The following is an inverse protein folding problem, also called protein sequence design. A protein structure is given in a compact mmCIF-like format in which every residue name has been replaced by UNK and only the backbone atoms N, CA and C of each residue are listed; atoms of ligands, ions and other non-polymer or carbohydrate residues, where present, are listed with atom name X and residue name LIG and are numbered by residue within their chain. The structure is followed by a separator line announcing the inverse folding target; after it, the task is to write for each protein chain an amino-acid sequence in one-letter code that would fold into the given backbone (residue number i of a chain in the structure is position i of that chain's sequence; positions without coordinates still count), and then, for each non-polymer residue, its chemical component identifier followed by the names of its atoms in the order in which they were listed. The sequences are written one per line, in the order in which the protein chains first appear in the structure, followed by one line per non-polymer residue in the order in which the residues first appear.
data_IF_950222379711
#
_entry.id   IF_950222379711
#
_cell.length_a   1.000
_cell.length_b   1.000
_cell.length_c   1.000
_cell.angle_alpha   90.00
_cell.angle_beta   90.00
_cell.angle_gamma   90.00
#
_symmetry.space_group_name_H-M   'P 1'
#
loop_
_entity.id
_entity.type
_entity.pdbx_description
1 polymer ?
#
# COMPACT_ATOMS: atom_id res chain seq x y z
N UNK A 1 -23.05 -17.86 -14.62
CA UNK A 1 -21.52 -18.49 -13.76
C UNK A 1 -21.12 -18.34 -15.04
N UNK A 2 -20.14 -18.24 -15.98
CA UNK A 2 -19.21 -17.56 -16.74
C UNK A 2 -17.86 -18.42 -16.03
N UNK A 3 -17.60 -19.27 -16.68
CA UNK A 3 -16.20 -20.23 -16.15
C UNK A 3 -14.67 -18.99 -16.44
N UNK A 4 -14.57 -18.09 -15.88
CA UNK A 4 -12.86 -17.68 -16.07
C UNK A 4 -12.03 -18.70 -16.16
N UNK A 5 -11.84 -18.86 -17.65
CA UNK A 5 -10.73 -20.05 -18.19
C UNK A 5 -9.56 -18.61 -18.08
N UNK A 6 -8.57 -19.27 -17.18
CA UNK A 6 -7.69 -18.72 -17.29
C UNK A 6 -6.62 -19.35 -18.37
N UNK A 7 -6.65 -18.29 -19.44
CA UNK A 7 -5.94 -18.49 -20.72
C UNK A 7 -4.37 -18.65 -20.07
N UNK A 8 -3.45 -20.07 -20.22
CA UNK A 8 -2.05 -20.57 -19.46
C UNK A 8 -1.07 -19.68 -20.28
N UNK A 9 -1.01 -18.21 -21.19
CA UNK A 9 -0.28 -17.66 -21.65
C UNK A 9 0.54 -16.49 -20.48
N UNK A 10 1.03 -17.05 -20.21
CA UNK A 10 2.48 -16.45 -19.55
C UNK A 10 2.69 -15.11 -19.68
N UNK A 11 2.06 -14.19 -19.46
CA UNK A 11 3.02 -12.78 -20.34
C UNK A 11 4.42 -12.49 -20.14
N UNK A 12 5.15 -11.76 -20.59
CA UNK A 12 6.50 -11.16 -20.63
C UNK A 12 6.67 -10.87 -19.03
N UNK A 13 6.78 -11.69 -18.44
CA UNK A 13 7.11 -11.49 -16.56
C UNK A 13 8.50 -10.48 -16.93
N UNK A 14 8.21 -9.79 -15.97
CA UNK A 14 9.36 -8.94 -15.53
C UNK A 14 10.23 -9.92 -14.68
N UNK A 15 11.70 -9.96 -14.73
CA UNK A 15 12.76 -10.73 -14.43
C UNK A 15 12.31 -11.31 -12.97
N UNK A 16 11.61 -10.52 -12.25
CA UNK A 16 11.06 -11.03 -10.31
C UNK A 16 10.25 -11.65 -10.29
N UNK A 17 9.14 -12.01 -11.36
CA UNK A 17 7.76 -12.71 -11.50
C UNK A 17 6.56 -11.94 -10.83
N UNK A 18 6.71 -10.69 -11.07
CA UNK A 18 5.49 -9.85 -10.76
C UNK A 18 4.99 -9.13 -12.03
N UNK A 19 3.56 -8.79 -12.77
CA UNK A 19 3.21 -8.44 -13.41
C UNK A 19 1.78 -7.72 -12.86
N UNK A 20 1.58 -6.85 -13.39
CA UNK A 20 -0.17 -6.04 -14.05
C UNK A 20 -1.26 -6.94 -14.02
N UNK A 21 -2.30 -7.15 -13.89
CA UNK A 21 -3.11 -7.62 -14.71
C UNK A 21 -4.62 -6.65 -14.55
N UNK A 22 -5.21 -6.72 -15.80
CA UNK A 22 -6.70 -6.13 -15.80
C UNK A 22 -7.79 -7.10 -14.93
N UNK A 23 -8.34 -6.90 -14.43
CA UNK A 23 -9.31 -7.63 -13.48
C UNK A 23 -10.70 -7.67 -14.25
N UNK A 24 -10.52 -6.82 -15.34
CA UNK A 24 -11.94 -7.24 -16.40
C UNK A 24 -11.48 -7.88 -17.35
N UNK A 25 -10.47 -7.32 -17.99
CA UNK A 25 -10.62 -7.76 -19.61
C UNK A 25 -9.02 -9.52 -19.45
N UNK A 26 -8.28 -9.15 -18.46
CA UNK A 26 -7.13 -9.99 -18.28
C UNK A 26 -5.82 -9.06 -18.75
N UNK A 27 -5.47 -8.57 -19.08
CA UNK A 27 -5.17 -8.19 -19.86
C UNK A 27 -3.35 -7.46 -19.36
N UNK A 28 -2.42 -7.52 -19.68
CA UNK A 28 -1.32 -7.98 -19.19
C UNK A 28 -0.47 -6.77 -18.72
N UNK A 29 0.48 -6.19 -18.07
CA UNK A 29 1.77 -4.92 -18.12
C UNK A 29 2.76 -5.27 -17.09
N UNK A 30 3.90 -4.90 -17.95
CA UNK A 30 5.21 -4.80 -16.88
C UNK A 30 4.65 -3.61 -15.93
N UNK A 31 5.44 -3.82 -13.87
CA UNK A 31 4.94 -3.34 -13.10
C UNK A 31 5.45 -2.10 -13.17
N UNK A 32 6.31 -2.00 -13.38
CA UNK A 32 7.36 -0.55 -13.45
C UNK A 32 7.30 -0.11 -14.45
N UNK A 33 7.55 -0.54 -15.47
CA UNK A 33 7.68 0.39 -16.74
C UNK A 33 7.32 1.72 -17.23
N UNK A 34 6.32 2.18 -16.44
CA UNK A 34 5.45 3.16 -16.66
C UNK A 34 4.34 3.56 -15.66
N UNK A 35 4.17 4.75 -15.23
CA UNK A 35 2.57 4.76 -14.15
C UNK A 35 1.51 4.51 -14.96
N UNK A 36 1.15 3.67 -14.31
CA UNK A 36 -0.24 3.13 -14.79
C UNK A 36 -1.56 3.22 -14.00
N UNK A 37 -2.76 3.28 -14.34
CA UNK A 37 -3.75 3.81 -13.27
C UNK A 37 -4.70 2.42 -13.62
N UNK A 38 -4.85 2.49 -14.65
CA UNK A 38 -6.33 1.43 -15.15
C UNK A 38 -5.82 0.87 -16.83
N UNK A 39 -6.71 0.24 -17.37
CA UNK A 39 -6.06 -0.89 -18.12
C UNK A 39 -6.57 0.13 -19.81
N UNK A 40 -5.07 -0.48 -20.54
CA UNK A 40 -5.32 0.86 -22.01
C UNK A 40 -6.85 0.50 -22.75
N UNK A 41 -6.79 -0.97 -22.37
CA UNK A 41 -8.06 -1.51 -23.23
C UNK A 41 -9.18 -1.46 -23.03
N UNK A 42 -9.46 -1.14 -21.54
CA UNK A 42 -11.37 -1.30 -21.02
C UNK A 42 -10.96 -0.20 -20.27
N UNK A 43 -10.27 0.39 -19.40
CA UNK A 43 -10.15 1.41 -18.44
C UNK A 43 -10.13 0.38 -17.13
N UNK A 44 -10.55 -0.44 -16.97
CA UNK A 44 -10.63 -1.48 -15.64
C UNK A 44 -9.17 -1.48 -14.68
N UNK A 45 -9.62 -1.31 -13.61
CA UNK A 45 -8.44 -1.41 -12.22
C UNK A 45 -7.53 -2.53 -13.12
N UNK A 46 -6.41 -2.47 -12.32
CA UNK A 46 -5.25 -3.26 -12.50
C UNK A 46 -4.94 -4.04 -11.19
N UNK A 47 -4.55 -4.98 -11.29
CA UNK A 47 -3.76 -5.71 -9.69
C UNK A 47 -2.56 -6.26 -10.03
N UNK A 48 -1.87 -6.14 -8.77
CA UNK A 48 -0.48 -7.12 -9.03
C UNK A 48 -0.89 -8.67 -9.00
N UNK A 49 -0.30 -9.18 -9.76
CA UNK A 49 0.01 -10.65 -10.05
C UNK A 49 1.43 -11.18 -9.89
N UNK A 50 1.96 -12.44 -9.35
CA UNK A 50 3.07 -12.79 -8.72
C UNK A 50 2.86 -14.20 -9.66
N UNK A 51 3.70 -14.75 -9.98
CA UNK A 51 4.12 -16.12 -10.25
C UNK A 51 4.32 -17.19 -8.81
N UNK A 52 5.38 -16.82 -8.16
CA UNK A 52 5.08 -17.49 -6.99
C UNK A 52 4.55 -16.51 -5.50
N UNK A 53 4.38 -17.42 -4.89
CA UNK A 53 3.83 -16.40 -3.43
C UNK A 53 4.70 -17.08 -2.35
N UNK A 54 5.48 -16.48 -1.25
CA UNK A 54 6.30 -16.91 -0.70
C UNK A 54 5.35 -17.45 0.43
N UNK A 55 6.05 -18.55 1.10
CA UNK A 55 4.98 -18.97 2.52
C UNK A 55 5.57 -17.40 3.91
N UNK A 56 4.37 -18.63 4.75
CA UNK A 56 4.74 -17.79 5.71
C UNK A 56 6.03 -17.35 6.57
N UNK A 57 6.26 -19.35 6.25
CA UNK A 57 8.21 -19.04 6.86
C UNK A 57 9.35 -18.18 6.48
N UNK A 58 8.96 -17.65 4.76
CA UNK A 58 9.95 -16.65 4.47
C UNK A 58 9.71 -15.11 5.14
N UNK A 59 8.44 -14.96 6.09
CA UNK A 59 8.72 -13.68 6.47
C UNK A 59 9.46 -13.48 7.59
N UNK A 60 10.38 -12.04 6.76
CA UNK A 60 11.90 -12.13 8.29
C UNK A 60 11.39 -10.78 8.66
N UNK A 61 11.42 -10.17 10.05
CA UNK A 61 12.06 -8.98 10.44
C UNK A 61 10.59 -8.21 11.05
N UNK A 62 10.27 -7.00 10.90
CA UNK A 62 9.34 -6.51 11.47
C UNK A 62 8.85 -4.95 10.82
N UNK A 63 7.60 -4.47 11.12
CA UNK A 63 6.63 -3.71 10.67
C UNK A 63 6.32 -4.00 9.15
N UNK A 64 6.14 -2.97 8.13
CA UNK A 64 5.57 -3.91 6.41
C UNK A 64 6.58 -4.61 6.17
N UNK A 65 7.95 -4.17 6.33
CA UNK A 65 8.89 -4.98 5.28
C UNK A 65 9.15 -5.93 5.88
N UNK A 66 8.42 -6.52 7.03
CA UNK A 66 8.61 -8.12 7.64
C UNK A 66 8.20 -8.86 5.85
N UNK A 67 6.96 -8.51 5.79
CA UNK A 67 6.83 -9.24 4.16
C UNK A 67 7.23 -8.60 3.26
N UNK A 68 8.51 -8.46 2.98
CA UNK A 68 9.44 -8.16 1.96
C UNK A 68 9.22 -9.16 0.89
N UNK A 69 9.33 -10.19 0.89
CA UNK A 69 9.26 -11.68 0.03
C UNK A 69 7.96 -11.67 -0.73
N UNK A 70 7.10 -10.77 -0.07
CA UNK A 70 5.90 -10.85 -0.82
C UNK A 70 6.01 -9.65 -1.99
N UNK A 71 6.52 -8.40 -1.98
CA UNK A 71 6.35 -7.33 -2.52
C UNK A 71 8.04 -7.86 -3.72
N UNK A 72 7.68 -6.44 -4.84
CA UNK A 72 7.96 -6.69 -6.44
C UNK A 72 9.37 -6.16 -6.00
N UNK A 73 10.13 -5.43 -4.79
CA UNK A 73 11.31 -4.77 -4.70
C UNK A 73 11.64 -4.97 -3.37
N UNK A 74 12.64 -4.81 -3.21
CA UNK A 74 14.16 -4.68 -1.99
C UNK A 74 13.20 -3.67 -1.04
N UNK A 75 13.44 -3.72 0.59
CA UNK A 75 13.13 -2.74 1.58
C UNK A 75 13.08 -1.27 0.99
N UNK A 76 12.65 -0.15 0.99
CA UNK A 76 12.25 0.90 1.34
C UNK A 76 12.51 1.45 1.88
N UNK A 77 12.05 3.16 1.89
CA UNK A 77 12.41 3.76 3.32
C UNK A 77 11.26 3.21 4.33
N UNK A 78 11.18 3.34 5.55
CA UNK A 78 10.50 3.02 6.69
C UNK A 78 10.67 4.15 7.16
N UNK A 79 9.80 4.69 8.28
CA UNK A 79 9.36 5.13 9.63
C UNK A 79 9.82 4.41 11.14
N UNK A 80 9.49 2.95 10.53
CA UNK A 80 9.43 1.91 11.36
C UNK A 80 7.73 2.04 11.61
N UNK A 81 7.09 2.22 10.60
CA UNK A 81 5.78 1.66 10.25
C UNK A 81 4.88 0.12 10.47
N UNK A 82 4.37 0.02 10.97
CA UNK A 82 3.47 -1.63 11.47
C UNK A 82 3.94 -1.95 12.79
N UNK A 83 3.82 -3.31 13.09
CA UNK A 83 4.46 -3.77 13.99
C UNK A 83 3.69 -3.08 15.33
N UNK A 84 2.13 -2.51 15.34
CA UNK A 84 1.46 -1.90 16.50
C UNK A 84 0.47 -2.97 17.01
N UNK A 85 0.30 -2.30 18.11
CA UNK A 85 -0.28 -3.21 19.90
C UNK A 85 -1.23 -3.97 19.05
N UNK A 86 -1.63 -4.78 19.50
CA UNK A 86 -2.89 -5.74 19.51
C UNK A 86 -3.19 -6.28 20.70
N UNK A 87 -3.97 -5.05 21.32
CA UNK A 87 -4.70 -5.27 22.88
C UNK A 87 -6.06 -6.34 23.09
N UNK A 88 -5.68 -6.98 23.81
CA UNK A 88 -7.17 -8.02 24.53
C UNK A 88 -7.93 -6.88 25.60
N UNK A 89 -9.43 -7.19 24.92
CA UNK A 89 -10.40 -6.26 25.46
C UNK A 89 -11.20 -6.85 26.01
N UNK A 90 -11.31 -7.75 27.24
CA UNK A 90 -12.18 -8.48 28.09
C UNK A 90 -13.31 -7.98 28.52
N UNK A 91 -13.76 -6.78 28.33
CA UNK A 91 -14.99 -6.06 28.78
C UNK A 91 -15.86 -6.04 27.73
N UNK A 92 -15.44 -5.92 26.77
CA UNK A 92 -16.12 -6.02 24.92
C UNK A 92 -16.27 -7.19 24.92
N UNK A 93 -15.50 -8.32 25.23
CA UNK A 93 -15.60 -9.72 24.66
C UNK A 93 -16.90 -10.04 25.70
N UNK A 94 -17.19 -9.54 26.89
CA UNK A 94 -18.41 -10.29 27.45
C UNK A 94 -19.44 -9.37 27.37
N UNK A 95 -19.46 -8.19 26.85
CA UNK A 95 -20.47 -7.31 25.93
C UNK A 95 -21.68 -7.51 25.14
N UNK A 96 -20.41 -8.47 24.19
CA UNK A 96 -20.45 -8.83 22.68
C UNK A 96 -20.76 -10.33 22.56
N UNK A 97 -20.40 -10.72 23.81
CA UNK A 97 -20.60 -12.37 23.43
C UNK A 97 -19.84 -13.29 22.58
N UNK A 98 -18.54 -12.79 22.63
CA UNK A 98 -17.39 -13.87 22.04
C UNK A 98 -16.06 -14.15 22.99
N UNK A 99 -15.51 -15.10 22.76
CA UNK A 99 -14.71 -15.74 23.71
C UNK A 99 -13.58 -14.54 23.96
N UNK A 100 -12.83 -14.45 22.65
CA UNK A 100 -11.46 -13.28 22.50
C UNK A 100 -11.90 -12.44 21.70
N UNK A 101 -11.45 -11.62 21.98
CA UNK A 101 -11.61 -10.02 21.00
C UNK A 101 -10.32 -8.87 21.29
N UNK A 102 -9.74 -8.94 20.14
CA UNK A 102 -8.41 -8.06 20.20
C UNK A 102 -8.73 -6.48 19.22
N UNK A 103 -8.01 -5.42 19.27
CA UNK A 103 -8.06 -4.50 18.68
C UNK A 103 -6.60 -3.93 18.31
N UNK A 104 -6.42 -4.15 17.00
CA UNK A 104 -5.27 -3.57 16.23
C UNK A 104 -4.96 -2.27 16.25
N UNK A 105 -4.15 -1.57 17.10
CA UNK A 105 -3.83 0.12 17.34
C UNK A 105 -3.52 0.60 16.50
N UNK A 106 -3.68 0.78 15.11
CA UNK A 106 -2.76 1.64 13.79
C UNK A 106 -2.74 3.21 14.09
N UNK A 107 -3.69 3.75 15.28
CA UNK A 107 -3.06 5.12 15.45
C UNK A 107 -1.66 5.22 16.19
N UNK A 108 -0.77 3.82 16.50
CA UNK A 108 -0.03 3.83 16.82
C UNK A 108 1.34 4.18 15.76
N UNK A 109 0.95 3.69 14.44
CA UNK A 109 1.57 4.39 13.03
C UNK A 109 2.12 5.61 13.48
N UNK A 110 3.36 5.90 12.71
CA UNK A 110 4.47 7.02 12.63
C UNK A 110 3.70 8.09 12.48
N UNK A 111 2.93 8.37 11.38
CA UNK A 111 2.01 9.72 11.24
C UNK A 111 0.03 8.98 11.75
N UNK A 112 0.49 8.80 12.80
CA UNK A 112 -0.79 8.34 13.53
C UNK A 112 -2.02 7.32 12.98
N UNK A 113 -1.78 6.37 11.94
CA UNK A 113 -2.81 6.22 11.14
C UNK A 113 -2.12 4.81 10.01
N UNK A 114 -2.93 3.85 10.04
CA UNK A 114 -2.65 2.55 9.32
C UNK A 114 -2.20 3.41 7.65
N UNK A 115 -2.89 4.35 7.32
CA UNK A 115 -2.23 4.69 6.06
C UNK A 115 -0.33 4.99 5.48
N UNK A 116 0.35 4.90 6.54
CA UNK A 116 1.76 4.72 7.44
C UNK A 116 1.94 3.23 6.31
N UNK A 117 1.51 2.07 6.25
CA UNK A 117 1.98 0.83 6.02
C UNK A 117 1.43 1.08 4.23
N UNK A 118 1.11 1.91 4.07
CA UNK A 118 0.50 1.52 2.34
C UNK A 118 1.93 2.37 1.82
N UNK A 119 1.63 3.82 2.65
CA UNK A 119 2.60 4.68 1.60
C UNK A 119 4.13 4.21 2.00
N UNK A 120 4.67 3.74 3.13
CA UNK A 120 6.05 3.12 2.75
C UNK A 120 6.15 2.37 1.23
N UNK A 121 5.28 1.42 1.08
CA UNK A 121 4.92 0.74 -0.35
C UNK A 121 4.96 1.55 -1.55
N UNK A 122 3.76 2.94 -1.22
CA UNK A 122 3.49 3.51 -2.39
C UNK A 122 5.09 4.49 -2.86
N UNK A 123 5.44 4.60 -2.09
CA UNK A 123 6.56 5.37 -2.04
C UNK A 123 8.12 4.80 -2.49
N UNK A 124 8.01 3.33 -2.50
CA UNK A 124 9.08 2.68 -2.86
C UNK A 124 8.84 2.40 -4.50
N UNK A 125 7.48 2.33 -4.43
CA UNK A 125 7.05 2.29 -5.86
C UNK A 125 7.25 3.19 -6.88
N UNK A 126 7.29 4.45 -5.91
CA UNK A 126 7.27 5.73 -6.55
C UNK A 126 9.02 6.31 -7.32
N UNK A 127 9.89 5.46 -6.25
CA UNK A 127 11.29 5.80 -6.71
C UNK A 127 11.70 4.29 -7.66
N UNK A 128 10.97 3.04 -7.45
CA UNK A 128 11.33 1.99 -8.36
C UNK A 128 10.80 2.96 -10.01
N UNK A 129 9.72 3.68 -10.04
CA UNK A 129 9.14 4.52 -10.88
C UNK A 129 10.56 5.23 -12.15
N UNK A 130 10.93 6.03 -10.85
CA UNK A 130 11.71 6.83 -11.15
C UNK A 130 10.99 8.43 -11.40
N UNK A 131 10.20 8.81 -9.93
CA UNK A 131 9.46 9.79 -10.37
C UNK A 131 9.94 10.26 -9.23
N UNK A 132 10.08 12.44 -9.56
CA UNK A 132 10.79 13.18 -8.61
C UNK A 132 9.68 13.73 -7.42
N UNK A 133 8.23 13.78 -7.67
CA UNK A 133 7.74 14.32 -6.84
C UNK A 133 5.96 12.98 -7.01
N UNK A 134 5.97 14.21 -5.71
CA UNK A 134 4.62 12.91 -5.53
C UNK A 134 3.18 13.44 -5.14
N UNK A 135 1.92 13.58 -5.12
CA UNK A 135 1.39 14.24 -5.53
C UNK A 135 -0.39 13.46 -4.64
N UNK A 136 -1.25 14.37 -3.68
CA UNK A 136 -2.29 13.79 -3.55
C UNK A 136 -3.11 14.66 -3.24
N UNK A 137 -4.45 14.20 -3.39
CA UNK A 137 -5.47 15.07 -2.94
C UNK A 137 -6.62 14.45 -1.64
N UNK A 138 -5.87 15.04 -0.07
CA UNK A 138 -6.30 14.38 0.61
C UNK A 138 -6.35 15.93 1.39
N UNK A 139 -7.23 15.66 2.83
CA UNK A 139 -7.16 16.66 3.85
C UNK A 139 -7.05 15.94 5.15
N UNK A 140 -6.49 14.69 5.04
CA UNK A 140 -6.36 13.51 6.30
C UNK A 140 -5.41 12.42 6.13
N UNK A 141 -5.27 11.70 6.71
CA UNK A 141 -4.52 10.89 6.99
C UNK A 141 -3.26 10.36 5.93
N UNK A 142 -3.81 10.39 4.81
CA UNK A 142 -3.37 9.98 3.03
C UNK A 142 -1.89 11.11 3.00
N UNK A 143 -2.79 12.42 3.09
CA UNK A 143 -1.69 13.44 2.86
C UNK A 143 -0.32 13.70 4.29
N UNK A 144 -0.59 13.14 5.36
CA UNK A 144 0.21 13.03 6.30
C UNK A 144 1.09 12.41 6.20
N UNK A 145 0.43 11.13 5.86
CA UNK A 145 1.75 9.92 5.53
C UNK A 145 2.67 10.05 4.51
N UNK A 146 1.93 10.62 3.04
CA UNK A 146 2.65 11.22 1.85
C UNK A 146 3.48 12.00 2.00
N UNK A 147 3.21 13.27 3.21
CA UNK A 147 3.84 14.33 3.15
C UNK A 147 5.38 13.91 4.27
N UNK A 148 5.06 12.48 4.79
CA UNK A 148 6.21 11.77 5.91
C UNK A 148 7.58 10.83 5.00
N UNK A 149 6.40 10.55 4.81
CA UNK A 149 7.28 9.41 3.76
C UNK A 149 8.00 9.86 2.63
N UNK A 150 7.66 10.50 2.04
CA UNK A 150 8.07 11.73 0.58
C UNK A 150 9.31 12.47 1.27
N UNK A 151 8.86 13.18 2.37
CA UNK A 151 10.30 13.74 2.94
C UNK A 151 11.42 12.54 3.48
N UNK A 152 10.84 11.73 3.85
CA UNK A 152 12.38 10.80 4.18
C UNK A 152 12.72 9.62 3.11
N UNK A 153 12.13 10.15 1.92
CA UNK A 153 12.56 9.39 0.47
C UNK A 153 13.39 10.83 -0.09
N UNK A 154 13.16 11.87 0.11
CA UNK A 154 14.38 13.03 0.00
C UNK A 154 13.25 13.60 -1.67
N UNK A 155 11.90 12.88 -1.66
CA UNK A 155 10.51 13.36 -2.89
C UNK A 155 10.03 14.60 -2.47
N UNK A 156 10.13 15.10 -3.81
CA UNK A 156 8.78 16.60 -3.64
C UNK A 156 7.41 16.32 -3.57
N UNK A 157 6.85 16.80 -2.53
CA UNK A 157 5.88 16.01 -1.81
C UNK A 157 4.65 17.51 -2.07
N UNK A 158 3.63 17.26 -3.26
CA UNK A 158 2.57 18.35 -3.56
C UNK A 158 1.23 17.46 -2.59
N UNK A 159 0.57 18.73 -1.74
CA UNK A 159 -0.67 17.75 -1.41
C UNK A 159 -1.67 18.91 -1.83
N UNK A 160 -2.90 18.58 -2.76
CA UNK A 160 -4.04 19.60 -2.87
C UNK A 160 -5.41 19.51 -1.88
N UNK A 161 -5.60 20.72 -1.19
CA UNK A 161 -6.80 20.48 -0.80
C UNK A 161 -7.77 21.54 -1.22
N UNK A 162 -8.94 21.31 -0.90
CA UNK A 162 -10.00 22.40 -1.27
C UNK A 162 -10.32 23.07 -0.40
N UNK A 163 -10.34 24.73 -1.09
CA UNK A 163 -10.22 26.17 -0.30
C UNK A 163 -11.72 26.21 0.30
N UNK A 164 -11.05 26.29 1.68
CA UNK A 164 -12.03 26.89 3.05
C UNK A 164 -12.60 25.50 3.72
N UNK A 165 -12.08 24.53 3.47
CA UNK A 165 -12.91 23.13 4.19
C UNK A 165 -11.99 22.39 4.66
N UNK A 166 -11.00 22.81 5.04
CA UNK A 166 -9.57 22.02 5.94
C UNK A 166 -9.85 22.58 7.54
N UNK A 167 -9.76 21.14 8.09
CA UNK A 167 -9.65 22.03 10.24
C UNK A 167 -7.87 21.92 10.17
N UNK A 168 -7.31 23.20 10.77
CA UNK A 168 -6.19 24.10 10.36
C UNK A 168 -5.32 22.72 11.23
N UNK A 169 -5.49 21.52 12.20
CA UNK A 169 -4.82 20.56 12.80
C UNK A 169 -4.56 19.53 11.60
N UNK A 170 -4.97 19.81 10.74
CA UNK A 170 -4.81 18.89 9.52
C UNK A 170 -3.77 18.93 8.41
N UNK A 171 -4.06 20.78 8.13
CA UNK A 171 -3.44 21.11 7.40
C UNK A 171 -1.61 21.60 8.11
N UNK A 172 -1.64 21.05 9.55
CA UNK A 172 -0.79 21.25 9.88
C UNK A 172 0.17 19.76 10.61
N UNK A 173 -0.12 19.17 9.69
CA UNK A 173 0.21 17.47 10.35
C UNK A 173 0.89 17.09 8.25
N UNK A 174 0.31 17.71 7.67
CA UNK A 174 0.71 17.64 6.51
C UNK A 174 1.76 18.96 6.00
#
# INVERSE_FOLDING_TARGET
MADLQLTDETPAVADDGVWLACIECGETFAPFAEIRYTCDDCDGLLEARYGDLPTFEDFEGEGVWRYNAALPFEVGVTLPEGHTPLHRVPRLEDEVGVDALRIKHEGMNPTGSFKDRGMTVGVRVAQEVGVDRLACASTGNTSAALAAYGARADLETLVLLPAGKVAAGKVAQA
#
